data_IF_959711667192
#
_entry.id   IF_959711667192
#
_cell.length_a   1.000
_cell.length_b   1.000
_cell.length_c   1.000
_cell.angle_alpha   90.00
_cell.angle_beta   90.00
_cell.angle_gamma   90.00
#
_symmetry.space_group_name_H-M   'P 1'
#
loop_
_entity.id
_entity.type
_entity.pdbx_description
1 polymer ?
#
# COMPACT_ATOMS: atom_id res chain seq x y z
N UNK A 1 -2.79 -13.68 -4.75
CA UNK A 1 -2.86 -12.23 -3.12
C UNK A 1 -2.73 -12.51 -2.41
N UNK A 2 -1.68 -11.14 -2.03
CA UNK A 2 -0.59 -11.68 -1.44
C UNK A 2 -0.80 -10.83 -0.01
N UNK A 3 -1.23 -11.41 1.31
CA UNK A 3 -1.61 -10.42 2.73
C UNK A 3 -0.71 -10.26 3.02
N UNK A 4 -0.21 -8.81 3.77
CA UNK A 4 0.58 -8.66 4.70
C UNK A 4 0.59 -8.23 5.77
N UNK A 5 1.72 -7.69 6.74
CA UNK A 5 1.18 -7.10 8.11
C UNK A 5 2.94 -6.36 8.19
N UNK A 6 2.67 -5.05 8.91
CA UNK A 6 3.86 -4.06 8.64
C UNK A 6 3.81 -3.04 9.33
N UNK A 7 5.05 -2.86 9.54
CA UNK A 7 5.34 -1.19 10.62
C UNK A 7 4.83 -0.23 9.36
N UNK A 8 4.62 0.97 9.66
CA UNK A 8 4.29 1.52 9.07
C UNK A 8 4.98 3.05 8.78
N UNK A 9 5.15 4.00 8.18
CA UNK A 9 5.95 5.26 8.34
C UNK A 9 5.15 6.31 7.76
N UNK A 10 4.91 7.77 7.80
CA UNK A 10 4.97 8.71 7.01
C UNK A 10 5.78 9.24 6.61
N UNK A 11 6.64 8.73 5.86
CA UNK A 11 7.60 9.67 5.23
C UNK A 11 7.10 10.45 3.77
N UNK A 12 7.56 11.48 3.30
CA UNK A 12 7.28 11.77 2.06
C UNK A 12 8.36 11.99 0.81
N UNK A 13 9.38 11.13 1.05
CA UNK A 13 10.41 10.72 0.48
C UNK A 13 11.28 9.34 0.74
N UNK A 14 10.87 8.14 0.12
CA UNK A 14 11.81 6.74 0.03
C UNK A 14 12.99 6.72 -0.96
N UNK A 15 14.17 6.42 -0.15
CA UNK A 15 15.71 6.68 -0.60
C UNK A 15 15.57 4.82 -1.06
N UNK A 16 15.58 4.96 -2.39
CA UNK A 16 16.04 3.65 -2.95
C UNK A 16 17.53 2.85 -3.41
N UNK A 17 18.17 1.84 -3.21
CA UNK A 17 19.27 1.33 -3.54
C UNK A 17 18.86 0.96 -5.39
N UNK A 18 17.95 0.94 -5.98
CA UNK A 18 17.39 0.11 -7.44
C UNK A 18 16.25 1.18 -7.60
N UNK A 19 16.31 1.51 -8.84
CA UNK A 19 15.17 1.84 -9.45
C UNK A 19 13.74 0.79 -10.30
N UNK A 20 14.21 -0.17 -9.77
CA UNK A 20 13.02 -1.10 -10.29
C UNK A 20 11.86 -1.12 -9.28
N UNK A 21 11.65 0.06 -8.64
CA UNK A 21 10.42 -0.53 -7.56
C UNK A 21 8.83 0.11 -8.04
N UNK A 22 8.06 -0.04 -7.51
CA UNK A 22 6.81 0.43 -7.54
C UNK A 22 5.77 0.44 -6.66
N UNK A 23 5.00 1.73 -6.33
CA UNK A 23 3.87 1.41 -5.89
C UNK A 23 2.58 0.59 -5.90
N UNK A 24 1.74 -0.08 -5.43
CA UNK A 24 0.25 -0.23 -5.40
C UNK A 24 -0.26 -0.17 -4.28
N UNK A 25 -1.70 0.68 -5.07
CA UNK A 25 -2.81 1.16 -3.63
C UNK A 25 -3.17 -0.20 -3.03
N UNK A 26 -3.46 0.03 -1.79
CA UNK A 26 -4.31 -1.31 -1.20
C UNK A 26 -5.28 -0.07 -0.41
N UNK A 27 -6.39 -0.31 0.48
CA UNK A 27 -6.81 -0.39 1.44
C UNK A 27 -5.87 -1.01 2.73
N UNK A 28 -5.98 -0.30 4.01
CA UNK A 28 -5.40 -0.82 4.83
C UNK A 28 -5.80 -1.10 6.27
N UNK A 29 -6.48 -1.78 6.93
CA UNK A 29 -6.82 -2.14 8.12
C UNK A 29 -5.99 -1.97 9.26
N UNK A 30 -6.09 -0.85 10.28
CA UNK A 30 -5.31 -0.72 11.26
C UNK A 30 -6.46 -1.27 12.72
N UNK A 31 -5.88 -2.34 13.76
CA UNK A 31 -6.49 -2.58 14.35
C UNK A 31 -6.04 -1.90 15.69
N UNK A 32 -6.81 -1.41 16.71
CA UNK A 32 -6.80 -1.00 18.27
C UNK A 32 -7.34 -1.31 18.78
N UNK A 33 -6.90 -2.41 19.42
CA UNK A 33 -7.72 -3.13 20.30
C UNK A 33 -9.37 -3.39 19.91
N UNK A 34 -10.08 -2.88 19.95
CA UNK A 34 -11.63 -2.99 20.30
C UNK A 34 -11.93 -2.62 18.34
N UNK A 35 -11.04 -1.69 17.94
CA UNK A 35 -11.55 -0.66 17.18
C UNK A 35 -10.86 -1.20 16.14
N UNK A 36 -11.57 -1.14 14.15
CA UNK A 36 -10.90 -1.35 13.38
C UNK A 36 -10.67 -0.04 12.49
N UNK A 37 -9.95 1.00 12.14
CA UNK A 37 -9.54 1.90 11.47
C UNK A 37 -9.34 1.45 9.60
N UNK A 38 -9.78 2.42 8.88
CA UNK A 38 -9.47 2.05 7.47
C UNK A 38 -8.36 3.19 7.43
N UNK A 39 -7.53 2.76 6.50
CA UNK A 39 -6.58 4.15 5.64
C UNK A 39 -6.47 3.77 4.01
N UNK A 40 -5.86 4.70 3.30
CA UNK A 40 -5.43 3.73 2.31
C UNK A 40 -4.15 3.73 2.03
N UNK A 41 -3.22 2.98 1.20
CA UNK A 41 -1.81 3.02 1.63
C UNK A 41 -1.19 2.23 -0.14
N UNK A 42 -0.01 1.93 0.33
CA UNK A 42 0.94 1.60 -0.77
C UNK A 42 2.04 0.70 -0.47
N UNK A 43 1.53 -1.05 -0.83
CA UNK A 43 2.64 -1.69 -1.31
C UNK A 43 3.70 -1.25 -2.08
N UNK A 44 4.69 -0.25 -1.80
CA UNK A 44 5.68 -0.32 -2.47
C UNK A 44 6.59 -1.10 -2.73
N UNK A 45 7.08 -1.68 -3.80
CA UNK A 45 8.22 -3.14 -3.59
C UNK A 45 9.09 -3.20 -4.58
N UNK A 46 9.74 -3.63 -4.29
CA UNK A 46 11.21 -3.88 -5.20
C UNK A 46 11.23 -5.09 -5.80
N UNK A 47 10.78 -4.87 -7.44
CA UNK A 47 10.22 -5.63 -8.67
C UNK A 47 11.05 -6.86 -9.14
N UNK A 48 12.37 -6.38 -9.07
CA UNK A 48 13.30 -7.47 -9.30
C UNK A 48 13.62 -8.25 -7.76
N UNK A 49 13.84 -7.92 -6.59
CA UNK A 49 13.50 -8.55 -5.24
C UNK A 49 12.73 -9.24 -4.90
N UNK A 50 11.16 -9.09 -5.80
CA UNK A 50 10.11 -9.83 -5.82
C UNK A 50 10.14 -11.26 -6.44
N UNK A 51 10.57 -11.15 -7.67
CA UNK A 51 10.97 -12.33 -8.71
C UNK A 51 12.01 -13.56 -7.79
N UNK A 52 12.73 -13.23 -7.01
CA UNK A 52 13.94 -14.18 -6.48
C UNK A 52 13.06 -14.11 -5.20
N UNK A 53 12.55 -13.22 -3.74
CA UNK A 53 12.00 -13.46 -2.51
C UNK A 53 11.40 -12.57 -1.98
N UNK A 54 10.24 -12.55 -2.67
CA UNK A 54 8.73 -11.89 -2.15
C UNK A 54 8.71 -11.62 -1.12
N UNK A 55 9.23 -12.40 -0.13
CA UNK A 55 8.93 -11.87 1.52
C UNK A 55 10.15 -10.71 2.08
N UNK A 56 11.52 -10.61 1.37
CA UNK A 56 12.40 -10.25 1.33
C UNK A 56 12.26 -8.75 0.73
N UNK A 57 11.53 -8.47 -0.69
CA UNK A 57 10.99 -7.35 -1.14
C UNK A 57 10.04 -6.60 -0.53
N UNK A 58 9.02 -7.17 0.26
CA UNK A 58 8.31 -6.54 1.16
C UNK A 58 8.70 -5.83 2.32
N UNK A 59 10.11 -6.26 3.06
CA UNK A 59 11.04 -5.94 4.02
C UNK A 59 12.08 -4.86 3.99
N UNK A 60 11.85 -4.61 2.18
CA UNK A 60 13.27 -3.86 1.76
C UNK A 60 12.24 -2.38 1.52
N UNK A 61 11.29 -2.26 0.72
CA UNK A 61 10.27 -1.34 0.55
C UNK A 61 9.70 -0.78 1.69
N UNK A 62 9.30 0.51 2.35
CA UNK A 62 9.06 0.82 3.33
C UNK A 62 7.16 1.21 2.89
N UNK A 63 6.36 0.53 3.86
CA UNK A 63 5.07 1.33 3.38
C UNK A 63 4.79 2.70 3.74
N UNK A 64 3.69 3.08 3.26
CA UNK A 64 3.60 4.35 3.38
C UNK A 64 1.86 4.26 3.24
N UNK A 65 1.47 4.97 4.45
CA UNK A 65 -0.17 5.19 4.55
C UNK A 65 -0.76 6.59 4.75
N UNK A 66 -2.06 6.78 4.24
CA UNK A 66 -2.45 8.08 4.36
C UNK A 66 -2.08 8.42 6.19
N UNK A 67 -2.43 9.42 6.19
CA UNK A 67 -2.27 10.65 7.68
C UNK A 67 -3.19 10.64 8.57
N UNK A 68 -4.94 10.46 7.33
CA UNK A 68 -6.23 10.20 8.28
C UNK A 68 -6.69 8.99 7.81
N UNK A 69 -7.37 8.54 8.97
CA UNK A 69 -7.97 7.37 8.41
C UNK A 69 -9.70 7.26 8.92
N UNK A 70 -10.40 6.21 8.58
CA UNK A 70 -11.96 6.63 9.03
C UNK A 70 -11.66 5.30 10.03
N UNK A 71 -13.10 5.10 10.68
CA UNK A 71 -13.26 3.98 11.13
C UNK A 71 -14.13 2.93 10.48
N UNK A 72 -13.86 1.57 10.24
CA UNK A 72 -14.48 0.91 9.52
C UNK A 72 -15.61 0.59 9.46
N UNK A 73 -16.16 1.06 10.93
CA UNK A 73 -17.74 0.94 11.20
C UNK A 73 -18.41 2.28 10.19
N UNK A 74 -18.12 2.99 9.88
CA UNK A 74 -18.58 4.18 9.55
C UNK A 74 -18.94 3.93 7.70
N UNK A 75 -18.18 3.00 7.56
CA UNK A 75 -17.96 2.56 5.58
C UNK A 75 -18.19 0.86 5.37
N UNK A 76 -18.84 0.07 6.68
CA UNK A 76 -18.49 -1.10 6.47
C UNK A 76 -20.24 -1.38 5.60
N UNK A 77 -21.41 -0.78 5.75
CA UNK A 77 -22.63 -0.79 4.96
C UNK A 77 -22.30 -0.69 3.84
N UNK A 78 -21.63 0.43 2.96
CA UNK A 78 -21.08 0.69 1.46
C UNK A 78 -19.55 0.14 1.00
N UNK A 79 -19.32 -0.68 2.17
CA UNK A 79 -17.83 -0.50 1.80
C UNK A 79 -17.31 -1.28 0.21
N UNK A 80 -18.15 -2.18 -0.24
CA UNK A 80 -17.99 -2.44 -2.11
C UNK A 80 -18.06 -1.72 -2.64
N UNK A 81 -19.13 -0.34 -2.45
CA UNK A 81 -19.17 0.86 -3.34
C UNK A 81 -17.86 2.13 -3.69
N UNK A 82 -16.93 2.18 -2.55
CA UNK A 82 -15.83 2.75 -2.23
C UNK A 82 -15.03 2.43 -3.13
N UNK A 83 -14.45 3.39 -4.10
CA UNK A 83 -13.34 3.40 -4.66
C UNK A 83 -11.85 3.84 -4.23
N UNK A 84 -10.36 3.14 -4.97
CA UNK A 84 -9.61 2.82 -4.99
C UNK A 84 -9.02 3.38 -6.23
N UNK A 85 -7.77 4.56 -5.75
CA UNK A 85 -7.40 4.66 -7.15
C UNK A 85 -5.66 5.06 -6.53
N UNK A 86 -5.13 5.18 -7.95
CA UNK A 86 -3.65 5.55 -7.72
C UNK A 86 -2.81 6.52 -9.26
N UNK A 87 -2.03 6.83 -8.93
CA UNK A 87 -1.15 8.11 -9.89
C UNK A 87 -0.08 7.59 -9.70
N UNK A 88 0.80 7.41 -10.87
CA UNK A 88 2.22 7.48 -11.46
C UNK A 88 2.37 8.57 -11.63
N UNK A 89 3.78 9.23 -12.06
CA UNK A 89 4.62 10.06 -12.76
C UNK A 89 5.18 9.26 -13.93
N UNK A 90 4.92 9.60 -15.23
CA UNK A 90 5.54 8.99 -16.54
C UNK A 90 5.81 10.37 -17.39
N UNK A 91 6.80 10.45 -17.86
CA UNK A 91 7.16 11.58 -18.81
C UNK A 91 6.79 13.06 -18.48
N UNK A 92 6.78 13.02 -16.81
CA UNK A 92 6.70 14.63 -16.49
C UNK A 92 4.86 14.48 -16.25
N UNK A 93 3.82 13.50 -16.65
CA UNK A 93 2.97 14.16 -16.87
C UNK A 93 2.24 12.66 -15.38
N UNK A 94 1.19 13.39 -14.86
CA UNK A 94 0.00 12.02 -14.15
C UNK A 94 -0.89 11.67 -14.70
N UNK A 95 -0.63 10.28 -14.83
CA UNK A 95 -1.20 9.02 -15.62
C UNK A 95 -1.87 8.21 -14.38
N UNK A 96 -3.16 7.97 -14.61
CA UNK A 96 -4.19 7.16 -13.94
C UNK A 96 -3.23 5.68 -13.88
N UNK A 97 -2.80 4.78 -12.65
CA UNK A 97 -2.26 3.91 -12.74
C UNK A 97 -3.15 2.45 -12.21
N UNK A 98 -4.12 2.61 -10.90
CA UNK A 98 -5.30 2.00 -10.58
C UNK A 98 -6.37 2.06 -10.48
N UNK A 99 -7.65 1.87 -10.63
CA UNK A 99 -8.55 2.55 -10.81
C UNK A 99 -9.99 1.20 -10.42
N UNK A 100 -10.66 1.11 -9.39
CA UNK A 100 -11.39 0.58 -9.01
C UNK A 100 -11.73 0.48 -8.00
N UNK A 101 -13.60 -0.38 -7.55
CA UNK A 101 -14.26 -0.41 -6.89
C UNK A 101 -13.99 -1.40 -5.33
N UNK A 102 -13.64 -1.60 -4.42
CA UNK A 102 -13.39 -2.63 -3.38
C UNK A 102 -13.93 -3.71 -3.86
N UNK A 103 -15.36 -3.65 -4.09
CA UNK A 103 -16.01 -5.41 -4.71
C UNK A 103 -14.74 -5.79 -5.32
N UNK A 104 -13.78 -5.11 -5.98
CA UNK A 104 -12.98 -6.08 -6.75
C UNK A 104 -11.72 -6.82 -5.70
N UNK A 105 -12.03 -6.15 -4.75
CA UNK A 105 -11.06 -7.06 -3.07
C UNK A 105 -11.57 -8.27 -2.21
N UNK A 106 -11.27 -8.95 -1.84
CA UNK A 106 -11.49 -9.80 -0.91
C UNK A 106 -12.30 -8.78 0.52
N UNK A 107 -13.29 -9.52 0.55
CA UNK A 107 -14.11 -8.78 2.06
C UNK A 107 -13.66 -8.96 3.01
N UNK A 108 -13.13 -7.52 3.67
CA UNK A 108 -12.63 -7.46 5.79
C UNK A 108 -12.86 -8.64 6.34
N UNK A 109 -13.93 -9.30 6.29
CA UNK A 109 -14.52 -10.01 6.84
C UNK A 109 -13.02 -11.31 6.83
N UNK A 110 -13.19 -11.99 5.33
CA UNK A 110 -12.74 -13.02 5.18
C UNK A 110 -10.88 -12.50 5.07
N UNK A 111 -10.45 -11.38 5.12
CA UNK A 111 -9.06 -11.38 5.00
C UNK A 111 -8.93 -11.33 6.60
N UNK A 112 -9.69 -10.09 8.20
CA UNK A 112 -9.18 -10.90 9.37
C UNK A 112 -9.05 -12.40 9.54
N UNK A 113 -10.20 -13.28 8.70
CA UNK A 113 -10.41 -14.85 9.33
C UNK A 113 -9.41 -15.11 8.68
N UNK A 114 -8.37 -15.06 7.34
CA UNK A 114 -7.17 -15.40 7.14
C UNK A 114 -6.72 -15.13 7.39
N UNK A 115 -5.84 -14.03 8.40
CA UNK A 115 -4.71 -13.41 8.72
C UNK A 115 -5.10 -14.43 10.83
N UNK A 116 -5.91 -14.26 11.34
CA UNK A 116 -6.27 -15.01 12.28
C UNK A 116 -6.16 -16.36 12.54
N UNK A 117 -6.45 -16.87 11.46
CA UNK A 117 -5.58 -18.53 10.91
C UNK A 117 -4.11 -18.50 10.53
N UNK A 118 -3.50 -17.21 10.44
CA UNK A 118 -1.84 -17.64 10.70
C UNK A 118 -0.89 -16.94 11.60
N UNK A 119 -1.64 -16.45 12.62
CA UNK A 119 -1.14 -15.80 13.53
C UNK A 119 -1.61 -16.20 14.81
N UNK A 120 -0.22 -16.39 15.98
CA UNK A 120 -0.56 -16.53 17.56
C UNK A 120 -0.85 -15.16 18.24
N UNK A 121 -2.13 -14.79 18.95
CA UNK A 121 -2.33 -13.72 19.19
C UNK A 121 -3.63 -12.94 18.92
N UNK A 122 -3.75 -11.78 19.31
CA UNK A 122 -5.13 -10.60 18.69
C UNK A 122 -4.03 -9.93 17.63
N UNK A 123 -4.97 -8.67 17.11
CA UNK A 123 -4.67 -8.41 15.89
C UNK A 123 -4.10 -6.56 16.26
N UNK A 124 -4.30 -6.60 17.62
CA UNK A 124 -3.67 -5.14 18.11
C UNK A 124 -2.70 -4.98 18.07
N UNK A 125 -2.24 -3.83 17.17
CA UNK A 125 -1.41 -2.80 16.98
C UNK A 125 -0.96 -3.55 15.59
N UNK A 126 -1.68 -4.37 14.84
CA UNK A 126 -1.39 -4.79 13.70
C UNK A 126 -1.86 -4.09 12.23
N UNK A 127 -1.09 -3.60 11.26
CA UNK A 127 -1.56 -3.25 10.07
C UNK A 127 -1.36 -3.91 8.94
N UNK A 128 -3.03 -4.04 8.58
CA UNK A 128 -3.07 -5.36 7.40
C UNK A 128 -3.46 -4.52 5.95
N UNK A 129 -2.34 -5.06 4.86
CA UNK A 129 -2.73 -4.87 3.65
C UNK A 129 -3.44 -5.80 2.61
N UNK A 130 -4.75 -5.19 2.09
CA UNK A 130 -5.45 -6.02 1.67
C UNK A 130 -5.39 -6.38 0.16
N UNK A 131 -3.65 -6.21 -0.18
CA UNK A 131 -3.59 -6.76 -1.49
C UNK A 131 -4.25 -5.64 -2.29
N UNK A 132 -4.29 -5.33 -3.58
CA UNK A 132 -4.04 -4.54 -4.58
C UNK A 132 -5.32 -5.18 -6.04
N UNK A 133 -5.65 -3.99 -6.49
CA UNK A 133 -6.55 -3.66 -7.77
C UNK A 133 -5.34 -3.82 -8.60
N UNK A 134 -5.59 -4.25 -10.30
CA UNK A 134 -5.16 -4.76 -11.41
C UNK A 134 -4.41 -2.94 -11.91
N UNK A 135 -3.06 -3.17 -12.65
CA UNK A 135 -2.94 -2.14 -12.80
C UNK A 135 -3.65 -2.39 -14.35
N UNK A 136 -3.40 -0.53 -14.85
CA UNK A 136 -4.24 -0.08 -15.98
C UNK A 136 -3.40 -0.43 -17.01
N UNK A 137 -3.43 -1.15 -18.27
CA UNK A 137 -2.53 -1.75 -18.81
C UNK A 137 -1.96 -3.13 -18.24
N UNK A 138 -1.62 -3.22 -17.22
CA UNK A 138 -0.81 -4.45 -17.09
C UNK A 138 0.46 -4.51 -16.71
N UNK A 139 1.06 -3.33 -16.88
CA UNK A 139 2.68 -2.96 -16.65
C UNK A 139 3.05 -2.48 -14.99
N UNK A 140 4.05 -2.88 -14.95
CA UNK A 140 4.67 -1.43 -13.82
C UNK A 140 5.13 -0.75 -13.94
N UNK A 141 5.14 0.31 -13.72
CA UNK A 141 5.39 1.86 -13.80
C UNK A 141 6.45 2.24 -12.58
N UNK A 142 8.33 2.64 -12.93
CA UNK A 142 9.09 2.99 -11.62
C UNK A 142 8.81 4.26 -11.87
N UNK A 143 8.03 4.61 -11.45
CA UNK A 143 7.95 6.49 -11.14
C UNK A 143 8.25 6.97 -10.35
N UNK A 144 9.27 8.17 -9.78
CA UNK A 144 9.98 8.30 -8.78
C UNK A 144 8.20 9.47 -8.28
N UNK A 145 7.34 9.02 -7.97
CA UNK A 145 6.78 9.57 -7.83
C UNK A 145 5.44 8.57 -7.72
N UNK A 146 4.50 8.61 -6.74
CA UNK A 146 3.16 8.03 -6.79
C UNK A 146 2.11 8.49 -5.21
N UNK A 147 1.17 8.19 -6.17
CA UNK A 147 -0.32 8.74 -5.58
C UNK A 147 -1.25 7.90 -5.50
N UNK A 148 -2.23 7.81 -4.50
CA UNK A 148 -3.46 6.73 -3.71
C UNK A 148 -4.08 7.69 -2.73
N UNK A 149 -5.72 6.91 -3.24
CA UNK A 149 -6.91 8.44 -2.93
C UNK A 149 -7.75 7.09 -2.54
N UNK A 150 -8.43 6.91 -1.37
CA UNK A 150 -9.34 5.96 -1.48
C UNK A 150 -10.85 6.61 -1.02
N UNK A 151 -11.62 7.01 -1.91
CA UNK A 151 -12.85 7.45 -1.90
C UNK A 151 -14.04 6.83 -1.64
N UNK A 152 -15.09 7.74 -0.47
CA UNK A 152 -16.39 7.57 -0.24
C UNK A 152 -17.15 8.47 -1.02
N UNK A 153 -17.75 8.35 -2.03
CA UNK A 153 -18.80 9.38 -2.67
C UNK A 153 -19.99 9.45 -1.86
N UNK A 154 -20.86 8.64 -0.95
CA UNK A 154 -22.13 8.79 -0.12
C UNK A 154 -21.53 9.73 1.17
N UNK A 155 -20.63 9.72 1.28
CA UNK A 155 -20.39 10.81 2.68
C UNK A 155 -19.30 11.90 1.94
N UNK A 156 -19.12 11.87 0.80
CA UNK A 156 -18.33 13.00 0.46
C UNK A 156 -17.00 12.99 0.87
N UNK A 157 -16.12 11.83 0.75
CA UNK A 157 -14.86 12.63 1.44
C UNK A 157 -14.02 11.26 0.96
N UNK A 158 -12.75 12.16 0.88
CA UNK A 158 -11.16 11.07 0.42
C UNK A 158 -10.28 10.95 1.38
N UNK A 159 -9.63 9.60 1.53
CA UNK A 159 -8.30 9.39 2.12
C UNK A 159 -7.43 9.47 1.18
N UNK A 160 -6.04 10.25 1.73
CA UNK A 160 -5.46 10.08 -0.09
C UNK A 160 -3.39 10.27 0.92
N UNK A 161 -3.07 9.88 0.17
CA UNK A 161 -1.91 9.65 0.56
C UNK A 161 -0.71 10.21 -1.03
N UNK A 162 0.54 10.86 -0.98
CA UNK A 162 1.94 11.04 -1.65
C UNK A 162 3.22 11.11 -1.22
N UNK A 163 3.58 9.96 -2.06
CA UNK A 163 5.63 10.40 -2.30
C UNK A 163 5.76 10.30 -2.84
N UNK A 164 7.66 10.56 -2.87
CA UNK A 164 8.40 10.32 -4.02
C UNK A 164 9.25 9.22 -3.71
N UNK A 165 10.16 8.67 -4.65
CA UNK A 165 11.00 7.90 -4.51
C UNK A 165 12.59 8.59 -4.77
N UNK A 166 12.87 8.49 -4.43
CA UNK A 166 15.10 9.02 -4.66
C UNK A 166 15.54 7.84 -4.71
N UNK A 167 16.72 7.84 -5.71
CA UNK A 167 17.65 6.80 -5.82
C UNK A 167 18.87 6.92 -4.89
N UNK A 168 19.35 6.09 -4.01
CA UNK A 168 20.53 6.38 -3.56
C UNK A 168 21.76 6.62 -4.61
N UNK A 169 22.33 7.73 -4.49
CA UNK A 169 23.21 7.88 -5.58
C UNK A 169 24.94 8.69 -4.84
N UNK A 170 24.55 8.35 -3.64
CA UNK A 170 25.69 8.62 -2.72
C UNK A 170 26.83 7.40 -2.00
N UNK A 171 25.75 6.62 -2.41
CA UNK A 171 26.70 5.59 -1.71
C UNK A 171 26.58 4.42 -2.63
N UNK A 172 28.51 3.83 -2.61
CA UNK A 172 29.15 3.10 -3.92
C UNK A 172 28.55 1.46 -3.74
N UNK A 173 28.05 1.16 -3.25
CA UNK A 173 27.70 -0.21 -2.77
C UNK A 173 28.75 -1.66 -2.10
N UNK A 174 29.81 -1.22 -1.89
CA UNK A 174 30.80 -1.80 -1.34
C UNK A 174 31.76 -0.52 -0.08
N UNK A 175 31.78 -0.74 1.34
CA UNK A 175 32.51 -0.55 2.17
C UNK A 175 33.36 -1.77 2.54
N UNK A 176 34.75 -2.10 1.82
CA UNK A 176 35.14 -3.03 2.84
C UNK A 176 36.49 -2.89 4.07
N UNK A 177 35.76 -3.12 5.00
CA UNK A 177 36.07 -3.17 6.87
C UNK A 177 36.92 -4.28 6.76
N UNK A 178 37.70 -4.56 6.87
CA UNK A 178 38.58 -5.88 6.46
C UNK A 178 38.08 -6.94 7.59
#
# INVERSE_FOLDING_TARGET
MHITLRQNVTFWTLSLAENSTSGEAEFVLLFDRDETYVAVGSDHTDRKLEDHNLLAAKQMCTNVISAAVWRYEEVADHWDDLILRSWVEKDGQRELYQEGRLALIMKVAELIDKVKAQITGDLGGLALYSATIPIIGGEYCFSPRFEAELIDEQMGRTLSLAYSVEPITWFKGEMQIG
#
